data_IF_726085316867
#
_entry.id   IF_726085316867
#
_cell.length_a   1.000
_cell.length_b   1.000
_cell.length_c   1.000
_cell.angle_alpha   90.00
_cell.angle_beta   90.00
_cell.angle_gamma   90.00
#
_symmetry.space_group_name_H-M   'P 1'
#
loop_
_entity.id
_entity.type
_entity.pdbx_description
1 polymer ?
#
# COMPACT_ATOMS: atom_id res chain seq x y z
N UNK A 1 -18.94 -12.12 31.56
CA UNK A 1 -19.51 -13.23 30.59
C UNK A 1 -19.58 -13.11 29.32
N UNK A 2 -18.20 -13.39 28.71
CA UNK A 2 -17.88 -13.16 26.83
C UNK A 2 -19.40 -14.33 26.40
N UNK A 3 -20.01 -13.00 25.34
CA UNK A 3 -20.58 -13.68 24.91
C UNK A 3 -20.18 -14.92 23.50
N UNK A 4 -20.16 -15.84 23.32
CA UNK A 4 -19.47 -16.51 22.27
C UNK A 4 -20.60 -15.66 21.24
N UNK A 5 -19.36 -15.15 20.04
CA UNK A 5 -20.66 -14.59 19.02
C UNK A 5 -21.34 -15.79 18.21
N UNK A 6 -22.18 -15.76 18.15
CA UNK A 6 -23.32 -16.72 17.26
C UNK A 6 -22.57 -17.11 15.90
N UNK A 7 -23.48 -18.52 16.06
CA UNK A 7 -22.59 -19.34 15.47
C UNK A 7 -22.43 -19.18 13.54
N UNK A 8 -23.69 -18.22 13.71
CA UNK A 8 -23.83 -17.69 11.85
C UNK A 8 -23.31 -16.40 11.42
N UNK A 9 -22.69 -15.79 12.62
CA UNK A 9 -21.61 -14.69 11.91
C UNK A 9 -20.34 -15.40 11.78
N UNK A 10 -19.82 -16.30 11.89
CA UNK A 10 -18.45 -17.11 11.90
C UNK A 10 -18.22 -17.99 10.67
N UNK A 11 -19.38 -18.62 10.18
CA UNK A 11 -19.95 -19.24 9.19
C UNK A 11 -19.73 -18.28 7.76
N UNK A 12 -20.30 -17.03 7.98
CA UNK A 12 -20.80 -15.96 7.06
C UNK A 12 -19.28 -15.40 6.60
N UNK A 13 -18.46 -15.50 7.84
CA UNK A 13 -16.86 -14.67 7.44
C UNK A 13 -16.07 -15.66 6.76
N UNK A 14 -16.29 -16.91 7.03
CA UNK A 14 -15.63 -18.09 6.62
C UNK A 14 -15.65 -17.77 4.89
N UNK A 15 -17.21 -18.22 4.74
CA UNK A 15 -17.52 -17.89 3.46
C UNK A 15 -16.99 -16.63 2.66
N UNK A 16 -17.83 -15.46 3.00
CA UNK A 16 -17.10 -14.27 1.89
C UNK A 16 -15.23 -14.73 2.19
N UNK A 17 -14.08 -14.97 2.57
CA UNK A 17 -13.04 -14.72 2.82
C UNK A 17 -12.74 -16.13 1.69
N UNK A 18 -13.37 -17.07 1.80
CA UNK A 18 -13.11 -18.30 1.08
C UNK A 18 -13.15 -17.89 -1.16
N UNK A 19 -14.67 -17.07 -0.92
CA UNK A 19 -15.18 -16.49 -2.38
C UNK A 19 -13.74 -15.53 -2.55
N UNK A 20 -13.06 -14.46 -1.67
CA UNK A 20 -12.58 -13.80 -2.04
C UNK A 20 -11.16 -14.06 -2.29
N UNK A 21 -10.55 -15.01 -1.76
CA UNK A 21 -9.38 -15.88 -2.32
C UNK A 21 -9.52 -16.21 -3.43
N UNK A 22 -10.67 -16.84 -3.86
CA UNK A 22 -10.33 -17.81 -5.45
C UNK A 22 -10.76 -16.79 -5.98
N UNK A 23 -11.75 -15.46 -6.25
CA UNK A 23 -11.50 -14.39 -7.00
C UNK A 23 -10.54 -13.68 -7.42
N UNK A 24 -9.03 -13.70 -6.39
CA UNK A 24 -7.97 -13.09 -6.08
C UNK A 24 -7.08 -13.89 -6.99
N UNK A 25 -7.78 -15.40 -6.76
CA UNK A 25 -6.77 -16.35 -7.12
C UNK A 25 -6.78 -16.19 -9.00
N UNK A 26 -7.81 -16.13 -9.03
CA UNK A 26 -8.25 -16.13 -10.54
C UNK A 26 -8.06 -15.20 -11.49
N UNK A 27 -7.75 -13.48 -10.98
CA UNK A 27 -7.39 -13.00 -11.51
C UNK A 27 -6.13 -13.12 -11.45
N UNK A 28 -5.53 -12.76 -10.38
CA UNK A 28 -3.38 -13.38 -10.54
C UNK A 28 -3.36 -14.61 -11.52
N UNK A 29 -4.00 -15.55 -11.80
CA UNK A 29 -3.55 -16.53 -12.29
C UNK A 29 -3.93 -16.10 -14.32
N UNK A 30 -5.09 -14.77 -14.36
CA UNK A 30 -5.41 -14.21 -15.04
C UNK A 30 -3.82 -13.47 -15.74
N UNK A 31 -3.81 -12.71 -14.87
CA UNK A 31 -2.44 -11.70 -15.19
C UNK A 31 -1.01 -12.66 -15.46
N UNK A 32 -1.09 -13.51 -14.62
CA UNK A 32 0.69 -14.68 -14.45
C UNK A 32 0.55 -14.97 -16.33
N UNK A 33 -0.22 -15.56 -16.56
CA UNK A 33 -0.66 -15.86 -18.03
C UNK A 33 -0.44 -14.50 -19.01
N UNK A 34 -0.45 -13.82 -18.79
CA UNK A 34 0.09 -12.26 -19.83
C UNK A 34 0.68 -12.18 -19.70
N UNK A 35 1.43 -11.54 -18.57
CA UNK A 35 2.72 -10.86 -18.32
C UNK A 35 3.52 -11.29 -17.07
N UNK A 36 4.06 -12.76 -17.07
CA UNK A 36 4.27 -12.95 -15.75
C UNK A 36 5.55 -12.24 -15.05
N UNK A 37 6.17 -11.81 -15.78
CA UNK A 37 7.58 -10.81 -15.47
C UNK A 37 6.76 -9.35 -14.43
N UNK A 38 5.92 -8.87 -15.04
CA UNK A 38 5.25 -7.33 -13.99
C UNK A 38 4.56 -8.20 -13.00
N UNK A 39 3.94 -9.12 -13.08
CA UNK A 39 3.34 -9.94 -12.09
C UNK A 39 4.09 -10.39 -10.78
N UNK A 40 5.11 -10.89 -10.91
CA UNK A 40 6.73 -11.26 -10.17
C UNK A 40 6.79 -10.16 -9.93
N UNK A 41 7.28 -8.23 -10.12
CA UNK A 41 7.29 -7.32 -10.27
C UNK A 41 6.64 -7.02 -8.94
N UNK A 42 5.65 -6.18 -9.19
CA UNK A 42 4.50 -6.11 -8.48
C UNK A 42 3.94 -6.74 -7.16
N UNK A 43 3.94 -8.24 -7.15
CA UNK A 43 3.88 -9.73 -6.10
C UNK A 43 5.30 -9.05 -5.28
N UNK A 44 6.28 -9.31 -5.86
CA UNK A 44 7.43 -9.04 -4.87
C UNK A 44 7.44 -7.70 -4.15
N UNK A 45 7.23 -6.43 -4.27
CA UNK A 45 6.82 -5.58 -4.03
C UNK A 45 5.20 -5.21 -2.55
N UNK A 46 4.55 -6.35 -3.01
CA UNK A 46 3.95 -6.31 -2.09
C UNK A 46 4.07 -7.31 -0.60
N UNK A 47 4.63 -8.33 -1.40
CA UNK A 47 5.61 -9.05 -0.20
C UNK A 47 6.21 -8.27 0.73
N UNK A 48 7.03 -7.53 0.29
CA UNK A 48 8.09 -6.92 1.24
C UNK A 48 7.16 -6.11 1.89
N UNK A 49 6.58 -5.01 1.39
CA UNK A 49 5.61 -4.07 2.44
C UNK A 49 4.70 -5.20 3.27
N UNK A 50 4.26 -6.18 2.68
CA UNK A 50 3.96 -7.12 3.60
C UNK A 50 4.37 -7.59 4.75
N UNK A 51 5.32 -7.83 4.71
CA UNK A 51 6.33 -8.61 5.72
C UNK A 51 6.95 -7.13 6.31
N UNK A 52 7.50 -6.12 5.82
CA UNK A 52 8.18 -5.04 6.80
C UNK A 52 7.12 -4.07 7.66
N UNK A 53 5.53 -4.21 7.46
CA UNK A 53 4.83 -3.98 8.16
C UNK A 53 3.83 -5.01 8.84
N UNK A 54 4.51 -5.94 9.34
CA UNK A 54 3.89 -7.77 9.60
C UNK A 54 3.71 -7.66 11.30
N UNK A 55 4.92 -6.50 11.74
CA UNK A 55 4.57 -6.68 13.24
C UNK A 55 4.08 -5.33 14.00
N UNK A 56 3.48 -3.87 12.54
CA UNK A 56 3.25 -2.68 13.22
C UNK A 56 2.06 -2.77 12.85
N UNK A 57 1.37 -3.05 11.58
CA UNK A 57 -0.50 -2.47 11.26
C UNK A 57 -1.07 -3.70 11.89
N UNK A 58 -2.68 -3.41 12.11
CA UNK A 58 -3.60 -3.79 12.67
C UNK A 58 -4.31 -4.42 11.47
N UNK A 59 -4.31 -4.48 10.82
CA UNK A 59 -5.48 -5.06 9.71
C UNK A 59 -5.16 -6.54 9.10
N UNK A 60 -5.90 -7.62 9.34
CA UNK A 60 -5.66 -8.61 8.44
C UNK A 60 -5.38 -8.41 7.02
N UNK A 61 -4.36 -9.33 6.70
CA UNK A 61 -4.43 -9.78 5.10
C UNK A 61 -5.30 -9.49 4.21
N UNK A 62 -6.32 -9.94 4.45
CA UNK A 62 -7.54 -10.36 4.16
C UNK A 62 -8.42 -9.14 3.44
N UNK A 63 -8.19 -7.82 4.55
CA UNK A 63 -8.33 -6.33 4.19
C UNK A 63 -7.63 -6.42 2.84
N UNK A 64 -6.28 -6.98 2.56
CA UNK A 64 -5.56 -6.58 1.83
C UNK A 64 -6.06 -6.77 0.60
N UNK A 65 -5.94 -8.31 0.56
CA UNK A 65 -6.68 -8.60 -0.95
C UNK A 65 -8.02 -8.18 -0.95
N UNK A 66 -9.05 -7.85 -0.25
CA UNK A 66 -10.25 -7.11 -0.40
C UNK A 66 -10.12 -5.86 -1.18
N UNK A 67 -9.14 -4.52 -1.20
CA UNK A 67 -8.85 -3.78 -1.33
C UNK A 67 -8.03 -3.81 -2.89
N UNK A 68 -6.78 -5.40 -2.83
CA UNK A 68 -6.54 -5.50 -4.31
C UNK A 68 -7.61 -5.88 -5.34
N UNK A 69 -8.01 -6.49 -5.24
CA UNK A 69 -9.82 -6.64 -6.15
C UNK A 69 -10.72 -5.40 -6.27
N UNK A 70 -10.48 -4.18 -5.36
CA UNK A 70 -11.32 -3.38 -5.81
C UNK A 70 -10.68 -2.27 -6.68
N UNK A 71 -8.88 -2.22 -6.57
CA UNK A 71 -8.28 -1.80 -7.19
C UNK A 71 -7.82 -2.56 -8.67
N UNK A 72 -8.64 -3.87 -9.03
CA UNK A 72 -8.79 -4.41 -10.51
C UNK A 72 -9.95 -3.76 -10.59
N UNK A 73 -10.87 -4.16 -9.86
CA UNK A 73 -12.50 -3.71 -10.48
C UNK A 73 -13.35 -2.30 -10.22
N UNK A 74 -12.44 -1.52 -9.54
CA UNK A 74 -12.90 -0.52 -9.41
C UNK A 74 -11.94 0.58 -9.74
N UNK A 75 -10.98 0.91 -9.64
CA UNK A 75 -10.02 1.63 -9.97
C UNK A 75 -9.87 1.43 -10.83
N UNK A 76 -8.87 0.04 -11.36
CA UNK A 76 -8.64 0.28 -12.76
C UNK A 76 -9.67 0.31 -14.34
N UNK A 77 -11.38 -0.55 -14.01
CA UNK A 77 -12.01 -0.33 -14.57
C UNK A 77 -12.52 1.42 -14.81
N UNK A 78 -12.38 2.16 -13.93
CA UNK A 78 -12.83 3.17 -14.13
C UNK A 78 -12.22 4.30 -14.81
N UNK A 79 -10.83 3.77 -14.90
CA UNK A 79 -9.47 4.73 -15.30
C UNK A 79 -9.88 4.16 -16.75
N UNK A 80 -10.10 3.21 -17.13
CA UNK A 80 -9.84 2.81 -18.39
C UNK A 80 -11.15 3.25 -18.76
N UNK A 81 -12.75 3.40 -18.02
CA UNK A 81 -13.93 4.24 -18.60
C UNK A 81 -13.79 5.57 -18.88
N UNK A 82 -12.97 6.20 -18.00
CA UNK A 82 -12.37 7.72 -18.25
C UNK A 82 -11.19 8.17 -19.32
N UNK A 83 -10.96 7.35 -19.39
CA UNK A 83 -9.27 7.09 -20.50
C UNK A 83 -10.60 6.96 -22.29
N UNK A 84 -11.08 6.25 -21.89
CA UNK A 84 -12.26 6.43 -23.08
C UNK A 84 -12.97 7.24 -23.54
N UNK A 85 -13.55 8.49 -22.53
CA UNK A 85 -14.40 9.57 -22.23
C UNK A 85 -13.48 10.69 -22.81
N UNK A 86 -12.02 10.65 -22.18
CA UNK A 86 -10.86 11.54 -22.78
C UNK A 86 -10.39 11.05 -24.30
N UNK A 87 -10.55 9.80 -25.19
CA UNK A 87 -10.43 9.58 -26.24
C UNK A 87 -11.51 9.97 -27.14
N UNK A 88 -12.64 9.75 -26.83
CA UNK A 88 -14.68 10.55 -27.50
C UNK A 88 -14.44 12.07 -27.49
N UNK A 89 -13.68 12.46 -26.98
CA UNK A 89 -13.52 14.15 -26.68
C UNK A 89 -12.49 14.12 -27.63
N UNK A 90 -11.47 13.43 -28.41
CA UNK A 90 -10.34 14.08 -29.03
C UNK A 90 -9.02 14.54 -28.32
N UNK A 91 -9.43 14.19 -26.98
CA UNK A 91 -8.00 14.66 -26.47
C UNK A 91 -7.18 13.58 -25.75
N UNK A 92 -7.08 12.61 -26.71
CA UNK A 92 -6.20 11.48 -26.38
C UNK A 92 -4.76 11.53 -27.14
N UNK A 93 -3.58 11.97 -26.56
CA UNK A 93 -2.45 11.71 -27.32
C UNK A 93 -2.15 13.15 -26.75
N UNK A 94 -2.90 14.43 -25.93
CA UNK A 94 -2.83 15.85 -25.95
C UNK A 94 -2.03 16.32 -25.25
N UNK A 95 -0.78 16.85 -23.85
CA UNK A 95 -0.62 17.42 -22.96
C UNK A 95 -2.00 17.84 -21.92
N UNK A 96 -2.95 18.42 -22.16
CA UNK A 96 -3.94 18.79 -21.72
C UNK A 96 -4.76 16.71 -21.05
N UNK A 97 -5.13 16.12 -21.79
CA UNK A 97 -5.30 15.08 -21.66
C UNK A 97 -4.54 14.15 -20.91
N UNK A 98 -3.62 13.88 -21.41
CA UNK A 98 -2.55 13.27 -20.16
C UNK A 98 -2.93 13.87 -18.93
N UNK A 99 -2.62 15.10 -18.62
CA UNK A 99 -2.76 15.85 -17.30
C UNK A 99 -3.71 15.31 -16.45
N UNK A 100 -4.76 15.44 -17.39
CA UNK A 100 -6.27 15.16 -16.93
C UNK A 100 -6.50 13.40 -16.19
N UNK A 101 -6.06 12.82 -16.99
CA UNK A 101 -6.14 11.21 -17.34
C UNK A 101 -4.88 10.38 -15.58
N UNK A 102 -4.13 11.51 -15.63
CA UNK A 102 -3.11 11.05 -14.44
C UNK A 102 -3.53 11.46 -13.26
N UNK A 103 -3.92 12.73 -13.02
CA UNK A 103 -4.66 13.39 -12.11
C UNK A 103 -6.12 12.00 -11.50
N UNK A 104 -6.49 11.96 -12.32
CA UNK A 104 -7.94 10.81 -12.23
C UNK A 104 -7.64 9.46 -11.95
N UNK A 105 -6.88 8.83 -12.48
CA UNK A 105 -6.46 7.95 -12.12
C UNK A 105 -5.38 7.80 -10.75
N UNK A 106 -4.56 9.03 -10.24
CA UNK A 106 -3.66 8.75 -8.69
C UNK A 106 -5.19 8.92 -8.37
N UNK A 107 -6.37 10.25 -8.38
CA UNK A 107 -7.27 10.02 -7.36
C UNK A 107 -8.25 8.69 -6.86
N UNK A 108 -8.04 7.51 -8.41
CA UNK A 108 -9.03 6.62 -8.09
C UNK A 108 -8.79 5.68 -7.59
N UNK A 109 -7.12 5.49 -7.97
CA UNK A 109 -6.44 4.36 -7.30
C UNK A 109 -6.51 4.31 -5.44
N UNK A 110 -6.67 5.61 -5.59
CA UNK A 110 -6.70 5.88 -3.67
C UNK A 110 -7.83 5.87 -3.31
N UNK A 111 -8.69 6.32 -3.69
CA UNK A 111 -10.11 5.79 -3.38
C UNK A 111 -10.84 4.80 -2.88
N UNK A 112 -10.44 4.00 -2.67
CA UNK A 112 -11.01 2.32 -2.43
C UNK A 112 -10.74 2.93 -0.67
N UNK A 113 -9.23 3.23 -0.41
CA UNK A 113 -9.07 3.02 0.41
C UNK A 113 -9.18 4.54 1.40
N UNK A 114 -9.38 5.63 0.30
CA UNK A 114 -9.84 6.56 1.34
C UNK A 114 -11.41 6.18 1.65
N UNK A 115 -12.40 5.61 1.14
CA UNK A 115 -13.11 5.01 1.11
C UNK A 115 -13.48 4.25 2.53
N UNK A 116 -12.90 3.48 2.15
CA UNK A 116 -12.65 2.52 3.40
C UNK A 116 -12.31 2.89 4.99
N UNK A 117 -11.13 4.27 5.17
CA UNK A 117 -10.77 4.56 5.95
C UNK A 117 -11.95 5.52 6.39
N UNK A 118 -12.71 6.11 5.53
CA UNK A 118 -13.81 7.01 6.35
C UNK A 118 -15.10 5.96 6.63
N UNK A 119 -15.66 4.91 5.79
CA UNK A 119 -16.71 4.03 6.77
C UNK A 119 -15.89 3.17 8.02
N UNK A 120 -14.93 3.30 7.80
CA UNK A 120 -13.88 2.32 9.46
C UNK A 120 -14.06 3.51 10.24
N UNK A 121 -13.44 4.46 10.26
CA UNK A 121 -13.69 5.85 10.92
C UNK A 121 -15.06 6.15 11.57
N UNK A 122 -16.54 5.49 10.58
CA UNK A 122 -17.67 5.81 11.29
C UNK A 122 -17.95 4.96 11.97
N UNK A 123 -17.30 3.85 11.89
CA UNK A 123 -18.31 3.11 12.86
C UNK A 123 -17.14 2.55 13.98
N UNK A 124 -16.48 3.39 14.17
CA UNK A 124 -15.58 3.65 15.41
C UNK A 124 -14.97 2.04 15.85
N UNK A 125 -15.21 1.07 15.31
CA UNK A 125 -14.66 -0.29 15.38
C UNK A 125 -13.12 -0.89 15.19
N UNK A 126 -12.43 -0.08 14.60
CA UNK A 126 -11.28 -0.38 14.29
C UNK A 126 -10.69 1.04 13.65
N UNK A 127 -9.10 1.71 14.44
CA UNK A 127 -8.78 2.68 14.03
C UNK A 127 -7.24 1.80 13.39
N UNK A 128 -7.17 2.48 12.32
CA UNK A 128 -6.06 1.94 11.26
C UNK A 128 -4.88 2.92 11.69
N UNK A 129 -3.58 1.95 11.76
CA UNK A 129 -3.04 2.87 12.14
C UNK A 129 -1.89 2.83 11.16
N UNK A 130 -0.89 3.90 11.09
CA UNK A 130 -0.33 4.54 10.37
C UNK A 130 0.44 3.42 8.88
N UNK A 131 0.95 2.22 9.37
CA UNK A 131 1.36 1.37 8.45
C UNK A 131 0.20 0.75 7.84
N UNK A 132 -1.08 0.63 8.15
CA UNK A 132 -2.53 0.10 7.65
C UNK A 132 -2.88 0.77 6.47
N UNK A 133 -2.68 2.16 6.56
CA UNK A 133 -2.99 3.14 5.16
C UNK A 133 -1.77 2.96 4.20
N UNK A 134 -0.49 2.96 4.52
CA UNK A 134 0.36 1.81 3.56
C UNK A 134 0.38 0.60 2.73
N UNK A 135 0.08 -0.50 4.12
CA UNK A 135 -0.40 -1.73 3.30
C UNK A 135 -1.13 -1.82 2.34
N UNK A 136 -2.79 -1.08 2.46
CA UNK A 136 -4.01 -1.58 2.23
C UNK A 136 -3.85 -0.82 0.36
N UNK A 137 -2.99 0.77 0.40
CA UNK A 137 -2.42 1.48 -0.10
C UNK A 137 -1.77 0.79 -1.61
N UNK A 138 -0.56 -0.09 -0.89
CA UNK A 138 -0.27 -0.96 -1.87
C UNK A 138 -0.39 -1.83 -2.42
N UNK A 139 -1.78 -2.52 -1.56
CA UNK A 139 -2.47 -4.01 -1.90
C UNK A 139 -3.42 -2.55 -3.43
N UNK A 140 -3.91 -1.93 -2.70
CA UNK A 140 -5.19 -1.36 -3.80
C UNK A 140 -4.55 -1.27 -5.16
N UNK A 141 -3.38 -0.57 -5.34
CA UNK A 141 -2.80 -0.21 -6.44
C UNK A 141 -1.91 -0.99 -7.01
N UNK A 142 -1.14 -2.55 -6.62
CA UNK A 142 -0.97 -3.38 -7.14
C UNK A 142 -1.84 -4.24 -7.93
N UNK A 143 -3.44 -3.99 -7.27
CA UNK A 143 -4.42 -4.95 -8.21
C UNK A 143 -4.52 -3.57 -9.47
N UNK A 144 -4.17 -2.64 -9.09
CA UNK A 144 -4.28 -1.77 -10.61
C UNK A 144 -3.09 -2.00 -11.60
N UNK A 145 -2.00 -1.48 -10.69
CA UNK A 145 -0.91 -2.34 -11.51
C UNK A 145 -1.19 -3.24 -12.51
N UNK A 146 -1.38 -4.27 -11.75
CA UNK A 146 -1.54 -5.83 -12.44
C UNK A 146 -2.13 -5.64 -13.33
N UNK A 147 -3.61 -5.16 -13.35
CA UNK A 147 -4.11 -4.83 -14.76
C UNK A 147 -3.91 -3.98 -15.48
N UNK A 148 -3.83 -3.03 -15.20
CA UNK A 148 -3.20 -2.01 -16.60
C UNK A 148 -2.13 -2.80 -17.16
N UNK A 149 -1.17 -3.32 -16.07
CA UNK A 149 0.05 -3.81 -16.85
C UNK A 149 -0.26 -5.40 -18.37
N UNK A 150 -1.60 -5.70 -17.94
CA UNK A 150 -1.72 -6.95 -18.89
C UNK A 150 -2.50 -6.13 -20.13
N UNK A 151 -2.72 -4.65 -20.25
CA UNK A 151 -2.64 -4.58 -21.90
C UNK A 151 -1.15 -3.69 -22.25
N UNK A 152 0.43 -3.57 -21.15
CA UNK A 152 1.22 -3.14 -22.00
C UNK A 152 1.63 -4.27 -23.14
N UNK A 153 1.29 -3.72 -24.28
CA UNK A 153 2.11 -5.01 -25.49
C UNK A 153 3.03 -3.75 -25.63
N UNK A 154 4.53 -4.02 -25.60
CA UNK A 154 5.57 -3.51 -26.55
C UNK A 154 6.37 -2.39 -25.59
N UNK A 155 5.46 -2.38 -24.29
CA UNK A 155 6.56 -1.48 -23.37
C UNK A 155 7.34 -2.42 -22.60
N UNK A 156 9.13 -2.20 -23.09
CA UNK A 156 9.96 -2.63 -21.71
C UNK A 156 10.91 -1.54 -21.27
N UNK A 157 10.99 -2.11 -20.01
CA UNK A 157 11.62 -1.00 -18.84
C UNK A 157 13.61 -1.83 -18.89
N UNK A 158 13.96 -1.40 -19.55
CA UNK A 158 15.25 -1.66 -19.59
C UNK A 158 15.94 -2.23 -17.91
N UNK A 159 15.81 -0.97 -16.86
CA UNK A 159 16.35 -1.82 -15.98
C UNK A 159 15.03 -1.06 -14.76
N UNK A 160 15.47 -1.82 -13.11
CA UNK A 160 15.09 -1.72 -12.20
C UNK A 160 15.77 -0.52 -11.42
N UNK A 161 15.06 0.55 -10.82
CA UNK A 161 16.30 1.56 -10.36
C UNK A 161 15.85 1.74 -8.85
N UNK A 162 16.66 2.39 -8.23
CA UNK A 162 16.22 2.74 -6.29
C UNK A 162 17.44 1.91 -5.46
N UNK A 163 16.96 2.06 -4.25
CA UNK A 163 17.89 1.37 -3.15
C UNK A 163 17.66 -0.30 -3.18
N UNK A 164 18.46 -0.83 -3.20
CA UNK A 164 18.81 -2.55 -3.40
C UNK A 164 20.13 -3.04 -2.26
N UNK A 165 20.14 -4.37 -2.36
CA UNK A 165 21.48 -5.01 -1.34
C UNK A 165 21.34 -6.27 -2.47
N UNK A 166 22.59 -5.80 -3.19
CA UNK A 166 22.72 -6.94 -4.63
C UNK A 166 21.99 -6.91 -5.52
N UNK A 167 21.54 -8.40 -5.83
CA UNK A 167 20.49 -8.25 -7.02
C UNK A 167 19.45 -7.91 -6.30
N UNK A 168 18.87 -7.64 -5.37
CA UNK A 168 17.53 -7.28 -4.58
C UNK A 168 17.63 -5.73 -3.81
N UNK A 169 16.40 -5.85 -5.35
CA UNK A 169 15.81 -4.31 -5.23
C UNK A 169 14.77 -4.22 -3.98
N UNK A 170 14.44 -3.20 -3.23
CA UNK A 170 13.34 -3.05 -2.33
C UNK A 170 12.14 -1.75 -3.17
N UNK A 171 12.62 -1.73 -4.48
CA UNK A 171 11.22 -1.54 -4.85
C UNK A 171 11.25 -1.77 -6.29
N UNK A 172 10.78 -3.18 -6.99
CA UNK A 172 11.16 -4.21 -7.44
C UNK A 172 9.97 -2.89 -8.80
N UNK A 173 9.37 -2.37 -8.51
CA UNK A 173 8.31 -1.80 -9.76
C UNK A 173 9.03 -0.36 -9.89
N UNK A 174 10.10 -0.25 -9.23
CA UNK A 174 10.13 1.31 -9.60
C UNK A 174 11.26 1.14 -11.12
N UNK A 175 10.65 0.95 -12.40
CA UNK A 175 11.18 0.72 -13.67
C UNK A 175 11.73 1.91 -14.34
N UNK A 176 12.51 1.71 -15.06
CA UNK A 176 13.13 2.90 -15.76
C UNK A 176 13.58 2.86 -17.19
N UNK A 177 14.07 3.71 -18.00
CA UNK A 177 14.89 3.59 -19.41
C UNK A 177 15.84 4.97 -19.31
N UNK A 178 16.60 5.12 -20.51
CA UNK A 178 17.22 6.06 -20.10
C UNK A 178 16.74 6.80 -21.42
N UNK A 179 17.45 8.23 -20.94
CA UNK A 179 16.95 9.46 -21.51
C UNK A 179 18.17 10.40 -21.54
N UNK A 180 18.73 10.51 -23.14
CA UNK A 180 19.92 10.69 -22.93
C UNK A 180 21.51 10.20 -22.27
N UNK A 181 21.21 9.42 -22.37
CA UNK A 181 21.92 8.43 -21.10
C UNK A 181 21.62 8.44 -19.38
N UNK A 182 20.82 9.41 -19.35
CA UNK A 182 20.48 9.51 -17.80
C UNK A 182 19.48 8.58 -17.48
N UNK A 183 18.84 8.03 -16.18
CA UNK A 183 18.00 7.28 -15.93
C UNK A 183 16.44 8.10 -15.72
N UNK A 184 15.72 7.72 -15.90
CA UNK A 184 14.48 8.14 -16.47
C UNK A 184 13.78 7.06 -15.97
N UNK A 185 12.51 7.40 -14.88
CA UNK A 185 12.09 6.52 -14.86
C UNK A 185 10.42 6.16 -13.63
N UNK A 186 9.36 5.78 -13.17
CA UNK A 186 8.91 6.22 -12.51
C UNK A 186 8.72 5.27 -11.51
N UNK A 187 8.39 5.21 -9.92
CA UNK A 187 8.58 4.43 -8.75
C UNK A 187 7.81 2.88 -9.08
N UNK A 188 6.65 3.26 -9.59
CA UNK A 188 5.59 2.04 -9.68
C UNK A 188 4.55 2.34 -9.11
N UNK A 189 3.37 2.22 -9.43
CA UNK A 189 1.80 2.72 -9.34
C UNK A 189 1.36 2.01 -7.48
N UNK A 190 2.45 0.94 -7.33
CA UNK A 190 2.03 0.54 -5.49
C UNK A 190 2.89 1.26 -4.83
N UNK A 191 4.04 1.59 -5.41
CA UNK A 191 4.99 2.25 -4.36
C UNK A 191 4.36 3.82 -4.54
N UNK A 192 3.99 4.43 -5.67
CA UNK A 192 3.54 5.66 -5.36
C UNK A 192 2.32 5.91 -4.74
N UNK A 193 1.24 4.97 -5.25
CA UNK A 193 0.15 5.20 -4.23
C UNK A 193 0.18 4.72 -2.61
N UNK A 194 0.85 4.26 -2.23
CA UNK A 194 1.95 3.69 -0.99
C UNK A 194 2.40 4.86 0.01
N UNK A 195 3.33 5.90 -0.64
CA UNK A 195 3.29 7.12 -0.50
C UNK A 195 2.63 8.17 -0.40
N UNK A 196 0.94 7.95 -0.65
CA UNK A 196 -0.03 8.72 -0.62
C UNK A 196 -0.52 8.28 0.60
N UNK A 197 -0.69 7.29 0.90
CA UNK A 197 -1.10 6.55 1.97
C UNK A 197 -0.57 6.67 3.18
N UNK A 198 1.12 6.96 2.97
CA UNK A 198 1.12 7.38 4.11
C UNK A 198 1.36 8.59 4.51
N UNK A 199 1.32 9.73 3.30
CA UNK A 199 1.10 10.85 3.59
C UNK A 199 -0.60 11.11 4.24
N UNK A 200 -1.28 10.50 4.15
CA UNK A 200 -2.95 11.00 4.07
C UNK A 200 -3.00 10.15 6.12
N UNK A 201 -1.98 8.96 6.11
CA UNK A 201 -2.07 8.07 7.15
C UNK A 201 -1.33 9.34 8.49
N UNK A 202 -0.33 9.99 8.39
CA UNK A 202 0.42 11.08 8.41
C UNK A 202 0.11 12.19 8.64
N UNK A 203 -0.72 12.92 7.90
CA UNK A 203 -1.89 13.83 7.81
C UNK A 203 -2.82 13.43 8.94
N UNK A 204 -3.60 12.07 9.37
CA UNK A 204 -4.52 12.60 10.03
C UNK A 204 -3.70 12.31 11.51
N UNK A 205 -3.20 11.07 11.78
CA UNK A 205 -2.15 12.02 12.84
C UNK A 205 -1.75 12.76 13.26
N UNK A 206 -0.77 13.61 12.30
CA UNK A 206 -0.83 15.18 13.00
C UNK A 206 -2.23 15.92 13.16
N UNK A 207 -3.12 15.77 12.45
CA UNK A 207 -4.37 16.29 13.02
C UNK A 207 -5.02 15.42 14.39
N UNK A 208 -4.92 14.50 14.84
CA UNK A 208 -5.31 14.09 16.60
C UNK A 208 -4.42 14.92 17.09
N UNK A 209 -3.06 14.98 16.43
CA UNK A 209 -2.09 15.77 17.58
C UNK A 209 -2.69 16.90 17.73
N UNK A 210 -3.62 17.72 17.22
CA UNK A 210 -3.80 19.02 16.76
C UNK A 210 -2.83 19.82 16.24
N UNK A 211 -2.23 20.00 15.42
CA UNK A 211 -0.92 19.99 14.47
C UNK A 211 -1.75 21.29 13.34
N UNK A 212 -1.72 22.05 13.22
CA UNK A 212 -2.66 23.18 12.47
C UNK A 212 -2.50 23.05 10.92
N UNK A 213 -0.83 22.57 10.70
CA UNK A 213 -0.43 21.90 9.02
C UNK A 213 -0.75 20.52 8.33
N UNK A 214 -1.46 19.82 9.43
CA UNK A 214 -1.48 18.80 9.46
C UNK A 214 -1.79 18.39 7.77
N UNK A 215 -2.89 19.03 6.89
CA UNK A 215 -3.26 19.02 5.62
C UNK A 215 -1.96 18.99 4.21
N UNK A 216 -1.18 19.39 5.17
CA UNK A 216 0.42 19.76 3.59
C UNK A 216 1.11 18.16 3.44
N UNK A 217 1.27 17.37 4.47
CA UNK A 217 1.52 15.85 4.87
C UNK A 217 0.77 15.25 3.09
N UNK A 218 -0.34 15.13 2.97
CA UNK A 218 -0.94 14.44 2.34
C UNK A 218 -1.03 15.36 0.81
N UNK A 219 -1.68 16.60 1.32
CA UNK A 219 -1.41 17.05 -0.35
C UNK A 219 0.04 17.00 -0.65
N UNK A 220 1.02 17.02 -0.46
CA UNK A 220 2.26 16.67 -0.53
C UNK A 220 2.68 15.76 -1.18
N UNK A 221 2.11 14.92 -0.85
CA UNK A 221 2.28 13.08 -1.24
C UNK A 221 1.95 13.16 -2.41
N UNK A 222 0.33 13.64 -2.61
CA UNK A 222 -0.34 13.25 -3.89
C UNK A 222 0.21 14.43 -4.64
N UNK A 223 0.54 15.45 -4.62
CA UNK A 223 1.27 16.49 -5.64
C UNK A 223 2.37 15.86 -6.19
N UNK A 224 3.49 15.66 -5.26
CA UNK A 224 4.15 14.75 -5.87
C UNK A 224 4.46 13.73 -6.87
N UNK A 225 3.58 12.25 -6.53
CA UNK A 225 3.22 11.51 -7.05
C UNK A 225 2.55 11.64 -8.27
N UNK A 226 1.47 12.23 -8.16
CA UNK A 226 0.95 12.92 -9.77
C UNK A 226 1.95 13.80 -10.50
N UNK A 227 2.57 14.62 -10.00
CA UNK A 227 3.52 15.25 -10.86
C UNK A 227 4.89 14.41 -11.72
N UNK A 228 5.35 13.54 -10.73
CA UNK A 228 6.01 12.56 -11.28
C UNK A 228 5.45 12.00 -12.54
N UNK A 229 4.60 11.02 -11.89
CA UNK A 229 3.67 10.36 -13.14
C UNK A 229 3.41 10.93 -14.42
N UNK A 230 2.69 12.58 -14.23
CA UNK A 230 2.56 13.12 -14.84
C UNK A 230 3.75 13.34 -16.06
N UNK A 231 5.01 13.98 -15.19
CA UNK A 231 5.97 13.99 -16.17
C UNK A 231 6.74 12.98 -17.15
N UNK A 232 6.50 11.80 -16.07
CA UNK A 232 6.65 10.25 -16.87
C UNK A 232 6.35 10.18 -17.90
N UNK A 233 4.97 10.73 -17.95
CA UNK A 233 3.73 10.02 -19.21
C UNK A 233 4.10 10.93 -20.31
N UNK A 234 4.22 12.52 -20.03
CA UNK A 234 4.13 13.42 -20.94
C UNK A 234 5.73 13.17 -21.97
N UNK A 235 6.96 12.37 -21.33
CA UNK A 235 8.30 12.11 -22.12
C UNK A 235 7.35 11.18 -23.25
N UNK A 236 6.14 10.47 -22.93
CA UNK A 236 5.73 9.41 -24.17
C UNK A 236 5.08 10.12 -25.25
N UNK A 237 4.60 11.14 -24.62
CA UNK A 237 3.82 11.79 -25.75
C UNK A 237 4.19 12.94 -26.22
N UNK A 238 5.23 14.09 -25.79
CA UNK A 238 6.02 14.71 -26.43
C UNK A 238 7.45 14.67 -26.37
N UNK A 239 7.94 13.86 -26.03
CA UNK A 239 9.52 14.04 -25.97
C UNK A 239 9.96 14.51 -24.24
N UNK A 240 9.22 15.44 -23.24
CA UNK A 240 9.16 15.90 -22.45
C UNK A 240 10.11 15.29 -21.48
N UNK A 241 11.34 15.90 -21.33
CA UNK A 241 12.16 15.42 -20.55
C UNK A 241 12.36 16.35 -19.35
N UNK A 242 11.52 16.90 -18.75
CA UNK A 242 11.36 18.09 -17.21
C UNK A 242 11.59 17.07 -16.52
N UNK A 243 11.00 15.80 -16.05
CA UNK A 243 11.52 15.40 -15.14
C UNK A 243 12.93 14.88 -14.73
N UNK A 244 13.54 14.93 -15.70
CA UNK A 244 15.19 14.74 -15.68
C UNK A 244 15.72 15.95 -14.85
N UNK A 245 14.69 17.34 -14.56
CA UNK A 245 15.40 18.39 -14.37
C UNK A 245 15.31 17.71 -12.48
N UNK A 246 14.41 17.31 -12.16
CA UNK A 246 13.49 16.42 -11.10
C UNK A 246 14.49 15.45 -10.87
N UNK A 247 15.56 14.94 -10.71
CA UNK A 247 16.13 13.99 -10.55
C UNK A 247 15.81 12.34 -11.24
N UNK A 248 15.04 12.63 -12.64
CA UNK A 248 14.27 11.48 -13.51
C UNK A 248 13.57 10.10 -12.58
N UNK A 249 13.36 10.78 -11.50
CA UNK A 249 12.21 10.09 -11.13
C UNK A 249 12.96 9.43 -9.67
N UNK A 250 14.43 9.40 -9.74
CA UNK A 250 15.53 8.76 -8.80
C UNK A 250 15.15 8.70 -7.16
N UNK A 251 14.50 10.46 -7.13
CA UNK A 251 14.64 10.49 -5.58
C UNK A 251 13.04 9.77 -4.76
N UNK A 252 12.26 9.59 -5.32
CA UNK A 252 10.98 9.20 -4.78
C UNK A 252 11.08 7.79 -3.96
N UNK A 253 11.88 6.57 -4.54
CA UNK A 253 12.35 5.52 -3.71
C UNK A 253 12.42 6.03 -2.47
N UNK A 254 13.64 7.41 -2.52
CA UNK A 254 13.68 7.94 -1.16
C UNK A 254 13.25 8.35 -0.07
N UNK A 255 12.69 9.12 -0.40
CA UNK A 255 11.35 9.50 -0.03
C UNK A 255 10.33 9.01 0.78
N UNK A 256 10.15 7.74 -0.15
CA UNK A 256 9.14 6.54 -0.02
C UNK A 256 10.10 6.24 1.37
N UNK A 257 11.18 5.50 1.47
CA UNK A 257 11.91 5.25 2.49
C UNK A 257 12.18 5.94 3.69
N UNK A 258 12.30 7.56 3.47
CA UNK A 258 11.93 8.59 4.30
C UNK A 258 10.93 7.99 5.58
N UNK A 259 9.70 8.36 4.42
CA UNK A 259 8.42 8.13 5.01
C UNK A 259 7.85 7.21 5.78
N UNK A 260 8.38 6.15 5.26
CA UNK A 260 8.57 4.87 5.77
C UNK A 260 9.10 4.29 6.70
N UNK A 261 10.56 5.23 7.17
CA UNK A 261 10.78 4.90 8.58
C UNK A 261 10.23 6.10 9.30
N UNK A 262 9.84 7.03 8.92
CA UNK A 262 9.09 7.72 10.30
C UNK A 262 7.53 7.08 10.25
N UNK A 263 7.02 6.65 9.68
CA UNK A 263 5.58 5.95 10.22
C UNK A 263 5.80 4.60 11.06
N UNK A 264 6.74 3.65 10.24
CA UNK A 264 7.35 2.77 11.19
C UNK A 264 7.86 3.20 12.96
N UNK A 265 8.54 4.15 13.22
CA UNK A 265 8.88 4.68 14.02
C UNK A 265 8.01 4.83 15.00
N UNK A 266 7.27 6.15 14.54
CA UNK A 266 6.02 6.38 15.10
C UNK A 266 4.95 5.37 15.51
N UNK A 267 4.58 4.48 15.02
CA UNK A 267 4.11 2.79 15.26
C UNK A 267 4.85 2.03 16.27
N UNK A 268 5.93 2.15 16.38
CA UNK A 268 6.69 1.50 17.52
C UNK A 268 6.93 2.05 18.79
N UNK A 269 7.33 3.82 18.42
CA UNK A 269 7.13 4.40 19.65
C UNK A 269 5.44 4.92 20.49
N UNK A 270 4.47 4.65 19.73
CA UNK A 270 3.44 4.35 20.29
C UNK A 270 3.21 3.01 21.03
N UNK A 271 3.17 2.03 20.50
CA UNK A 271 3.57 0.88 20.94
C UNK A 271 4.30 0.50 22.30
N UNK A 272 6.12 0.71 22.26
CA UNK A 272 6.29 0.89 23.84
C UNK A 272 5.99 1.70 24.85
N UNK A 273 5.23 3.08 23.93
CA UNK A 273 4.96 3.70 24.75
C UNK A 273 3.53 3.39 25.97
N UNK A 274 2.49 2.31 24.81
CA UNK A 274 1.44 1.59 25.58
C UNK A 274 1.52 0.62 26.56
N UNK A 275 3.03 -0.52 25.99
CA UNK A 275 3.18 -1.59 26.69
C UNK A 275 4.07 -0.24 28.09
N UNK A 276 4.75 0.09 28.10
CA UNK A 276 5.22 0.61 29.65
C UNK A 276 4.14 1.17 30.37
N UNK A 277 2.89 1.26 30.11
CA UNK A 277 1.76 2.05 30.86
C UNK A 277 0.85 1.31 31.09
N UNK A 278 1.19 -0.53 30.27
CA UNK A 278 0.28 -1.38 30.36
C UNK A 278 1.53 -2.44 30.54
N UNK A 279 1.66 -2.92 32.18
CA UNK A 279 2.82 -3.90 32.03
C UNK A 279 2.23 -5.18 32.14
N UNK A 280 0.93 -5.30 32.40
CA UNK A 280 0.30 -7.00 31.99
C UNK A 280 0.30 -7.28 30.88
N UNK A 281 0.02 -6.59 29.75
CA UNK A 281 -0.08 -6.68 28.46
C UNK A 281 1.88 -6.95 27.65
N UNK A 282 2.62 -6.18 28.23
CA UNK A 282 3.89 -6.44 27.89
C UNK A 282 4.52 -7.76 28.50
N UNK A 283 3.76 -8.19 29.83
CA UNK A 283 4.13 -9.95 30.09
C UNK A 283 3.58 -10.61 29.47
N UNK A 284 2.19 -10.61 28.86
CA UNK A 284 2.04 -11.44 28.14
C UNK A 284 2.44 -11.39 26.97
N UNK A 285 2.68 -10.56 26.10
CA UNK A 285 3.57 -10.48 25.10
C UNK A 285 5.07 -10.68 24.87
N UNK A 286 5.37 -10.58 25.82
CA UNK A 286 7.02 -11.01 26.38
C UNK A 286 6.81 -12.90 26.19
N UNK A 287 5.91 -13.68 27.16
CA UNK A 287 5.66 -14.79 27.46
C UNK A 287 5.73 -15.29 26.08
N UNK A 288 4.12 -14.48 25.18
CA UNK A 288 3.57 -15.68 23.80
C UNK A 288 4.80 -15.21 22.86
N UNK A 289 6.04 -14.49 23.02
CA UNK A 289 7.06 -14.62 22.34
C UNK A 289 8.30 -15.55 22.31
N UNK A 290 8.09 -15.23 23.70
CA UNK A 290 8.80 -16.51 24.35
C UNK A 290 8.82 -18.10 23.65
N UNK A 291 7.52 -18.23 23.61
CA UNK A 291 7.12 -19.45 23.69
C UNK A 291 7.25 -19.87 22.11
N UNK A 292 6.94 -18.87 21.23
CA UNK A 292 7.00 -19.04 19.67
C UNK A 292 8.40 -18.92 18.94
N UNK A 293 9.41 -18.12 19.93
CA UNK A 293 10.79 -18.54 19.66
C UNK A 293 11.18 -19.66 20.22
N UNK A 294 10.94 -20.48 21.19
CA UNK A 294 11.19 -21.61 21.42
C UNK A 294 10.76 -22.65 20.42
N UNK A 295 9.13 -22.30 20.03
CA UNK A 295 8.58 -23.28 18.97
C UNK A 295 9.41 -23.15 17.70
N UNK A 296 10.36 -22.26 17.32
CA UNK A 296 10.77 -21.97 16.11
C UNK A 296 12.36 -22.72 16.25
N UNK A 297 12.82 -22.38 17.69
CA UNK A 297 14.02 -23.32 17.95
C UNK A 297 13.82 -24.85 18.01
N UNK A 298 13.13 -25.48 18.42
CA UNK A 298 12.33 -26.96 18.50
C UNK A 298 12.12 -27.23 16.87
N UNK A 299 11.94 -26.44 15.89
CA UNK A 299 11.66 -27.08 14.39
C UNK A 299 9.82 -27.40 14.52
N UNK A 300 9.43 -26.86 15.80
CA UNK A 300 8.05 -26.81 15.93
C UNK A 300 6.96 -26.23 15.28
N UNK A 301 7.14 -25.98 14.00
CA UNK A 301 6.28 -24.68 13.47
C UNK A 301 4.15 -24.65 14.01
N UNK A 302 4.19 -24.13 15.04
CA UNK A 302 2.81 -24.22 15.82
C UNK A 302 2.36 -23.04 14.96
N UNK A 303 1.35 -23.33 13.86
CA UNK A 303 0.49 -22.49 13.38
C UNK A 303 -1.04 -21.56 14.18
N UNK A 304 -1.25 -22.59 15.13
CA UNK A 304 -2.26 -21.81 15.51
C UNK A 304 -0.98 -20.97 16.87
N UNK A 305 -0.27 -21.29 17.52
CA UNK A 305 0.32 -20.19 18.41
C UNK A 305 0.53 -18.85 17.50
N UNK A 306 1.56 -19.15 16.07
CA UNK A 306 1.87 -17.62 15.48
C UNK A 306 0.80 -17.03 15.46
N UNK A 307 -0.72 -17.67 14.64
CA UNK A 307 -1.50 -17.05 14.81
C UNK A 307 -1.86 -16.14 15.54
N UNK A 308 -2.36 -16.95 16.38
CA UNK A 308 -3.07 -15.95 18.31
C UNK A 308 -2.13 -14.72 18.67
N UNK A 309 -0.22 -15.03 18.45
CA UNK A 309 0.89 -14.05 18.69
C UNK A 309 0.39 -12.98 18.06
N UNK A 310 -0.04 -13.37 16.60
CA UNK A 310 -0.29 -11.98 15.31
C UNK A 310 -1.54 -11.54 15.97
N UNK A 311 -2.55 -11.92 15.84
CA UNK A 311 -3.80 -11.76 16.40
C UNK A 311 -3.28 -10.64 17.62
N UNK A 312 -2.42 -11.26 18.65
CA UNK A 312 -2.59 -10.43 19.75
C UNK A 312 -2.22 -9.28 19.64
N UNK A 313 -0.67 -9.25 18.86
CA UNK A 313 -0.28 -7.88 18.61
C UNK A 313 -1.06 -6.89 17.93
N UNK A 314 -1.50 -7.50 16.86
CA UNK A 314 -2.56 -6.43 16.01
C UNK A 314 -3.66 -5.72 16.79
N UNK A 315 -3.98 -6.44 17.84
CA UNK A 315 -4.74 -5.82 18.87
C UNK A 315 -4.22 -4.69 19.61
N UNK A 316 -2.95 -5.00 20.49
CA UNK A 316 -2.24 -4.30 21.29
C UNK A 316 -1.24 -3.35 20.19
N UNK A 317 -1.58 -3.48 19.50
CA UNK A 317 -0.96 -2.20 17.91
C UNK A 317 -2.15 -1.15 17.63
N UNK A 318 -3.27 -1.84 17.99
CA UNK A 318 -5.10 -1.00 17.57
C UNK A 318 -4.93 -0.36 18.96
N UNK A 319 -4.73 -1.00 20.03
CA UNK A 319 -4.92 -0.32 20.99
C UNK A 319 -3.90 1.03 21.72
N UNK A 320 -2.46 0.67 21.26
CA UNK A 320 -1.44 1.74 21.43
C UNK A 320 -1.74 2.81 20.40
N UNK A 321 -2.26 2.46 19.09
CA UNK A 321 -2.81 3.81 18.55
C UNK A 321 -3.60 5.09 18.62
N UNK A 322 -4.92 3.99 19.55
CA UNK A 322 -6.08 4.50 20.32
C UNK A 322 -5.67 5.13 20.83
N UNK A 323 -4.50 4.80 22.14
CA UNK A 323 -4.44 6.07 23.04
C UNK A 323 -3.47 7.42 22.81
N UNK A 324 -2.42 7.15 21.46
CA UNK A 324 -1.73 7.84 20.68
C UNK A 324 -2.89 9.06 20.17
N UNK A 325 -3.88 8.84 20.28
CA UNK A 325 -4.61 10.06 19.43
C UNK A 325 -5.84 10.87 20.93
N UNK A 326 -5.15 10.34 22.13
CA UNK A 326 -6.26 10.93 22.81
C UNK A 326 -5.53 12.09 23.58
N UNK A 327 -4.37 12.35 22.92
CA UNK A 327 -3.55 13.54 23.60
C UNK A 327 -3.56 14.68 22.77
#
# INVERSE_FOLDING_TARGET
MESTPPKTITTGIKTQTFFLLIGVTILYLSFLLKNPSYVWIDTWFMIEIFILTLLTRTISIRSGFSLFSQGVLISAMLTLLFYRLITFIGLQDSVSGEMIVVIFEELIKFAPVALAAFLFYKREKIRFNLSDFLFLSVMCAAGFSLFEKTFWQGVSFPFTYGPHLGNIYFFSDALGIYVNSEPFGYIGHAAATGLVGMGVGLGLWLKAQKKTFWWIVPIFAFMWVTTEHLLSNLYYVDGRETLLSLGGGMLTPWIFIFAFAVILYIDIKNLRTFLTKHPEEQALLKKDRQDFFKTLKEKKFDYQKTHALIIKLRAINSFAFEESLKK
#
